data_IF_796412522851
#
_entry.id   IF_796412522851
#
_cell.length_a   1.000
_cell.length_b   1.000
_cell.length_c   1.000
_cell.angle_alpha   90.00
_cell.angle_beta   90.00
_cell.angle_gamma   90.00
#
_symmetry.space_group_name_H-M   'P 1'
#
loop_
_entity.id
_entity.type
_entity.pdbx_description
1 polymer ?
#
# COMPACT_ATOMS: atom_id res chain seq x y z
N UNK A 1 -9.00 32.59 -23.60
CA UNK A 1 -9.56 32.65 -22.19
C UNK A 1 -9.19 30.99 -21.77
N UNK A 2 -8.79 31.29 -20.37
CA UNK A 2 -8.33 29.73 -19.91
C UNK A 2 -9.44 28.97 -19.53
N UNK A 3 -9.36 27.74 -19.98
CA UNK A 3 -10.34 27.02 -19.63
C UNK A 3 -10.56 26.67 -18.03
N UNK A 4 -11.58 26.28 -17.81
CA UNK A 4 -11.79 26.34 -16.12
C UNK A 4 -12.16 25.04 -15.75
N UNK A 5 -10.76 24.28 -15.48
CA UNK A 5 -10.73 22.54 -15.16
C UNK A 5 -11.61 22.30 -13.78
N UNK A 6 -12.95 21.40 -13.38
CA UNK A 6 -13.73 21.32 -12.58
C UNK A 6 -13.64 20.41 -11.86
N UNK A 7 -12.66 19.35 -12.88
CA UNK A 7 -12.86 17.90 -12.45
C UNK A 7 -11.45 16.95 -12.45
N UNK A 8 -10.96 15.93 -12.32
CA UNK A 8 -10.12 14.96 -12.05
C UNK A 8 -11.09 14.01 -12.70
N UNK A 9 -10.42 12.93 -14.23
CA UNK A 9 -10.88 11.95 -14.30
C UNK A 9 -9.77 10.79 -14.24
N UNK A 10 -10.01 9.50 -13.74
CA UNK A 10 -9.48 8.51 -13.72
C UNK A 10 -9.48 7.98 -15.26
N UNK A 11 -7.72 7.64 -15.08
CA UNK A 11 -7.84 6.59 -16.03
C UNK A 11 -8.27 5.26 -16.42
N UNK A 12 -8.31 4.53 -17.87
CA UNK A 12 -9.15 3.51 -17.78
C UNK A 12 -7.79 2.45 -17.49
N UNK A 13 -7.47 1.68 -16.71
CA UNK A 13 -6.51 0.84 -16.48
C UNK A 13 -6.10 0.07 -17.45
N UNK A 14 -4.99 -0.46 -17.47
CA UNK A 14 -4.48 -1.30 -18.35
C UNK A 14 -4.58 -3.09 -18.09
N UNK A 15 -5.06 -3.22 -16.39
CA UNK A 15 -5.88 -4.24 -15.93
C UNK A 15 -6.25 -4.09 -14.93
N UNK A 16 -7.94 -4.32 -14.73
CA UNK A 16 -8.68 -4.94 -13.87
C UNK A 16 -8.59 -5.70 -12.93
N UNK A 17 -7.11 -6.63 -12.81
CA UNK A 17 -6.82 -7.55 -11.85
C UNK A 17 -5.78 -7.04 -10.98
N UNK A 18 -6.14 -6.18 -10.25
CA UNK A 18 -5.25 -5.08 -9.01
C UNK A 18 -5.82 -5.84 -7.49
N UNK A 19 -4.50 -6.67 -7.35
CA UNK A 19 -5.38 -7.34 -5.75
C UNK A 19 -4.21 -6.61 -4.66
N UNK A 20 -5.01 -6.10 -4.00
CA UNK A 20 -4.59 -5.48 -2.17
C UNK A 20 -4.23 -6.59 -1.28
N UNK A 21 -3.15 -6.62 -0.97
CA UNK A 21 -3.12 -7.79 0.45
C UNK A 21 -2.40 -6.77 1.31
N UNK A 22 -3.90 -6.42 2.14
CA UNK A 22 -3.73 -5.68 3.19
C UNK A 22 -3.87 -6.15 4.64
N UNK A 23 -3.72 -5.38 5.54
CA UNK A 23 -3.66 -6.15 7.07
C UNK A 23 -2.49 -5.57 8.12
N UNK A 24 -2.79 -5.78 9.01
CA UNK A 24 -1.38 -4.86 10.16
C UNK A 24 -0.50 -5.17 9.83
N UNK A 25 0.30 -4.09 9.66
CA UNK A 25 2.22 -4.17 10.23
C UNK A 25 2.58 -5.79 10.77
N UNK A 26 2.94 -6.56 10.06
CA UNK A 26 3.68 -7.93 10.58
C UNK A 26 2.64 -9.08 11.06
N UNK A 27 1.81 -8.76 10.47
CA UNK A 27 0.36 -10.02 10.23
C UNK A 27 0.87 -11.41 9.22
N UNK A 28 1.74 -11.10 8.42
CA UNK A 28 2.06 -11.81 7.57
C UNK A 28 1.96 -11.61 5.96
N UNK A 29 1.80 -10.23 5.62
CA UNK A 29 1.56 -9.83 4.34
C UNK A 29 2.50 -10.40 3.30
N UNK A 30 3.98 -10.10 3.10
CA UNK A 30 4.82 -10.75 2.53
C UNK A 30 5.06 -11.79 2.39
N UNK A 31 4.64 -12.94 3.03
CA UNK A 31 4.62 -14.36 3.06
C UNK A 31 3.59 -14.41 2.01
N UNK A 32 2.43 -14.16 2.27
CA UNK A 32 0.87 -14.07 1.35
C UNK A 32 0.86 -13.07 -0.22
N UNK A 33 2.38 -12.27 0.13
CA UNK A 33 2.32 -11.69 -1.46
C UNK A 33 2.85 -12.39 -2.26
N UNK A 34 4.25 -13.32 -1.60
CA UNK A 34 5.24 -13.79 -2.17
C UNK A 34 4.30 -15.19 -3.06
N UNK A 35 3.47 -15.78 -2.11
CA UNK A 35 2.52 -17.22 -2.27
C UNK A 35 1.68 -16.57 -3.59
N UNK A 36 0.92 -15.59 -3.43
CA UNK A 36 0.12 -15.09 -4.88
C UNK A 36 0.78 -14.73 -5.47
N UNK A 37 2.18 -14.54 -5.62
CA UNK A 37 2.41 -13.91 -6.76
C UNK A 37 3.17 -15.36 -7.68
N UNK A 38 3.62 -16.29 -6.90
CA UNK A 38 3.66 -17.17 -7.32
C UNK A 38 2.42 -17.87 -8.63
N UNK A 39 1.61 -17.26 -8.61
CA UNK A 39 0.29 -18.10 -9.54
C UNK A 39 0.62 -17.43 -11.01
N UNK A 40 0.09 -18.68 -12.19
CA UNK A 40 0.10 -17.71 -13.14
C UNK A 40 -0.26 -16.75 -13.77
N UNK A 41 0.05 -15.66 -14.74
CA UNK A 41 -0.11 -14.10 -14.93
C UNK A 41 0.26 -13.46 -13.97
N UNK A 42 0.16 -13.72 -12.75
CA UNK A 42 0.82 -12.43 -11.44
C UNK A 42 1.74 -11.90 -11.92
N UNK A 43 2.20 -10.63 -11.40
CA UNK A 43 3.18 -10.17 -11.34
C UNK A 43 3.99 -9.90 -10.12
N UNK A 44 5.25 -9.75 -10.03
CA UNK A 44 5.92 -9.44 -8.57
C UNK A 44 5.19 -8.36 -7.38
N UNK A 45 5.34 -8.39 -6.49
CA UNK A 45 3.94 -7.86 -5.65
C UNK A 45 4.91 -6.38 -5.50
N UNK A 46 4.73 -5.34 -5.00
CA UNK A 46 4.97 -3.67 -5.03
C UNK A 46 4.45 -3.78 -3.29
N UNK A 47 5.29 -2.93 -2.89
CA UNK A 47 4.53 -1.74 -1.32
C UNK A 47 3.58 -1.13 -1.74
N UNK A 48 2.82 -0.42 -1.80
CA UNK A 48 1.87 0.75 -2.03
C UNK A 48 1.89 1.32 -1.07
N UNK A 49 2.76 1.94 -0.46
CA UNK A 49 2.68 3.12 0.97
C UNK A 49 1.62 4.31 0.17
N UNK A 50 2.06 4.58 -1.35
CA UNK A 50 1.00 5.39 -1.61
C UNK A 50 -0.40 5.13 -1.73
N UNK A 51 -0.93 4.34 -2.07
CA UNK A 51 -2.44 4.28 -1.49
C UNK A 51 -2.96 4.55 -0.03
N UNK A 52 -1.82 3.78 0.91
CA UNK A 52 -2.23 4.16 2.24
C UNK A 52 -1.84 6.26 2.16
N UNK A 53 -1.02 6.36 1.80
CA UNK A 53 -0.96 8.07 1.85
C UNK A 53 -2.11 9.03 1.20
N UNK A 54 -2.98 8.25 0.37
CA UNK A 54 -4.05 8.94 -0.48
C UNK A 54 -5.24 8.76 0.48
N UNK A 55 -4.95 7.43 0.83
CA UNK A 55 -6.21 7.47 2.00
C UNK A 55 -6.30 7.78 3.36
N UNK A 56 -5.18 8.22 3.88
CA UNK A 56 -5.29 9.23 4.79
C UNK A 56 -6.06 10.33 4.60
N UNK A 57 -5.02 11.11 3.57
CA UNK A 57 -5.91 12.37 2.67
C UNK A 57 -7.16 12.49 2.51
N UNK A 58 -7.27 11.65 2.03
CA UNK A 58 -9.22 11.51 1.80
C UNK A 58 -9.84 11.60 2.77
N UNK A 59 -9.38 10.73 3.72
CA UNK A 59 -10.25 10.32 5.73
C UNK A 59 -10.14 11.70 5.82
N UNK A 60 -8.94 12.66 6.27
CA UNK A 60 -8.94 13.63 6.84
C UNK A 60 -9.42 14.49 6.14
N UNK A 61 -9.84 14.73 4.48
CA UNK A 61 -10.54 15.85 3.90
C UNK A 61 -9.43 16.84 3.53
N UNK A 62 -8.15 16.23 3.32
CA UNK A 62 -7.13 16.89 3.02
C UNK A 62 -6.61 16.73 1.45
N UNK A 63 -7.43 15.78 0.95
CA UNK A 63 -7.24 15.60 -0.69
C UNK A 63 -8.52 14.71 -0.99
N UNK A 64 -8.75 15.13 -2.23
CA UNK A 64 -10.36 15.18 -2.91
C UNK A 64 -10.11 13.86 -3.33
N UNK A 65 -11.25 12.86 -2.98
CA UNK A 65 -11.50 11.11 -3.51
C UNK A 65 -11.25 11.31 -5.56
N UNK A 66 -12.16 12.38 -5.99
CA UNK A 66 -11.23 12.63 -7.69
C UNK A 66 -9.81 12.77 -7.83
N UNK A 67 -9.52 13.05 -7.18
CA UNK A 67 -7.93 13.66 -7.26
C UNK A 67 -7.41 12.35 -7.33
N UNK A 68 -7.53 11.54 -5.90
CA UNK A 68 -6.68 10.37 -5.72
C UNK A 68 -7.13 9.43 -6.44
N UNK A 69 -8.49 8.96 -7.25
CA UNK A 69 -8.69 8.18 -7.97
C UNK A 69 -7.82 8.97 -9.20
N UNK A 70 -7.83 9.62 -9.93
CA UNK A 70 -7.71 9.87 -11.07
C UNK A 70 -5.56 9.90 -11.08
N UNK A 71 -5.00 10.48 -10.20
CA UNK A 71 -3.70 9.87 -9.72
C UNK A 71 -3.44 8.67 -9.49
N UNK A 72 -4.16 7.41 -8.88
CA UNK A 72 -4.01 6.48 -8.28
C UNK A 72 -4.12 5.51 -9.80
N UNK A 73 -5.08 5.79 -10.44
CA UNK A 73 -5.47 5.07 -11.71
C UNK A 73 -3.94 5.71 -12.48
N UNK A 74 -3.70 6.14 -12.88
CA UNK A 74 -2.54 6.64 -13.66
C UNK A 74 -1.01 5.72 -13.28
N UNK A 75 -0.81 6.39 -12.54
CA UNK A 75 0.67 5.70 -10.86
C UNK A 75 0.09 3.57 -11.40
N UNK A 76 -1.15 3.20 -11.28
CA UNK A 76 -1.25 1.88 -11.57
C UNK A 76 -0.71 1.72 -12.82
N UNK A 77 -1.70 2.27 -14.15
CA UNK A 77 -0.91 2.00 -15.71
C UNK A 77 0.73 1.91 -15.62
N UNK A 78 1.19 3.40 -14.80
CA UNK A 78 2.73 3.45 -15.26
C UNK A 78 3.45 2.38 -14.38
N UNK A 79 3.37 1.73 -12.99
CA UNK A 79 3.71 1.00 -12.77
C UNK A 79 3.80 -0.80 -13.02
N UNK A 80 2.28 -1.01 -14.06
CA UNK A 80 2.17 -2.14 -14.91
C UNK A 80 3.06 -1.83 -16.13
N UNK A 81 2.54 -0.60 -16.98
CA UNK A 81 3.77 -0.38 -17.77
C UNK A 81 5.36 -0.50 -17.59
N UNK A 82 5.66 0.01 -16.51
CA UNK A 82 7.30 -0.39 -16.26
C UNK A 82 7.71 -1.79 -15.95
N UNK A 83 6.99 -2.28 -15.38
CA UNK A 83 6.80 -3.88 -15.01
C UNK A 83 7.01 -4.64 -16.61
N UNK A 84 6.70 -3.97 -17.48
CA UNK A 84 6.24 -4.68 -18.82
C UNK A 84 7.93 -4.91 -19.62
N UNK A 85 8.63 -3.96 -19.09
CA UNK A 85 9.94 -3.70 -19.07
C UNK A 85 11.01 -3.72 -18.47
N UNK A 86 11.21 -4.11 -17.33
CA UNK A 86 11.69 -3.69 -16.34
C UNK A 86 12.51 -2.98 -15.93
N UNK A 87 11.47 -1.71 -15.86
CA UNK A 87 11.77 -0.97 -15.40
C UNK A 87 11.79 -0.44 -14.04
N UNK A 88 12.18 0.46 -13.03
CA UNK A 88 11.83 0.38 -11.87
C UNK A 88 11.25 -0.93 -10.77
N UNK A 89 11.85 -2.17 -11.43
CA UNK A 89 12.01 -3.14 -10.51
C UNK A 89 13.43 -3.43 -9.57
N UNK A 90 12.70 -4.21 -8.43
CA UNK A 90 13.58 -4.39 -7.36
C UNK A 90 14.98 -5.35 -7.69
N UNK A 91 15.84 -5.16 -7.82
CA UNK A 91 17.38 -6.03 -8.39
C UNK A 91 18.01 -6.41 -6.72
N UNK A 92 17.50 -5.78 -5.49
CA UNK A 92 18.21 -6.07 -4.09
C UNK A 92 18.21 -7.61 -3.97
N UNK A 93 19.02 -8.42 -3.82
CA UNK A 93 18.73 -9.76 -3.37
C UNK A 93 18.33 -9.81 -2.19
N UNK A 94 18.61 -8.94 -1.06
CA UNK A 94 18.25 -9.28 0.56
C UNK A 94 16.66 -8.53 0.39
N UNK A 95 15.94 -8.15 -0.36
CA UNK A 95 14.68 -7.65 -0.17
C UNK A 95 13.73 -9.16 -0.57
N UNK A 96 12.66 -8.61 -0.16
CA UNK A 96 11.41 -9.81 -0.56
C UNK A 96 10.51 -9.11 -1.68
N UNK A 97 10.96 -8.15 -2.04
CA UNK A 97 10.01 -7.21 -3.41
C UNK A 97 10.60 -7.04 -4.44
N UNK A 98 12.37 -8.28 -4.26
CA UNK A 98 13.27 -8.41 -5.60
C UNK A 98 13.20 -9.28 -6.43
N UNK A 99 12.99 -9.18 -7.54
CA UNK A 99 12.74 -9.97 -8.69
C UNK A 99 13.62 -11.51 -8.26
N UNK A 100 14.75 -11.60 -7.48
CA UNK A 100 15.06 -12.75 -7.06
C UNK A 100 14.72 -13.34 -6.22
N UNK A 101 13.87 -12.57 -5.74
CA UNK A 101 12.74 -13.77 -4.54
C UNK A 101 11.30 -14.41 -5.90
N UNK A 102 11.55 -13.73 -6.84
CA UNK A 102 10.14 -14.24 -7.61
C UNK A 102 9.89 -15.63 -8.22
N UNK A 103 8.92 -15.79 -8.11
CA UNK A 103 9.27 -17.70 -8.73
C UNK A 103 9.83 -17.83 -10.25
N UNK A 104 9.43 -16.93 -11.19
CA UNK A 104 10.04 -17.20 -12.35
C UNK A 104 11.23 -15.39 -12.69
N UNK A 105 12.24 -15.37 -12.38
CA UNK A 105 12.96 -14.51 -12.26
C UNK A 105 13.53 -13.97 -13.62
N UNK A 106 13.70 -14.95 -14.80
CA UNK A 106 13.72 -14.92 -16.21
C UNK A 106 12.57 -14.20 -16.61
N UNK A 107 11.62 -14.29 -16.40
CA UNK A 107 10.71 -13.15 -16.92
C UNK A 107 10.94 -11.61 -16.91
N UNK A 108 11.50 -11.45 -15.92
CA UNK A 108 12.03 -9.61 -15.19
C UNK A 108 13.32 -9.74 -16.55
N UNK A 109 14.11 -10.48 -16.82
CA UNK A 109 15.38 -10.29 -17.10
C UNK A 109 15.27 -10.84 -18.84
N UNK A 110 14.10 -11.27 -19.29
CA UNK A 110 14.04 -11.27 -20.32
C UNK A 110 13.15 -9.48 -21.21
N UNK A 111 12.56 -9.01 -20.35
CA UNK A 111 11.83 -7.84 -19.89
C UNK A 111 12.57 -6.80 -20.54
N UNK A 112 14.02 -6.85 -19.74
CA UNK A 112 15.04 -5.69 -19.98
C UNK A 112 15.71 -5.75 -21.67
N UNK A 113 15.24 -6.53 -22.15
CA UNK A 113 15.74 -6.21 -23.69
C UNK A 113 14.18 -6.19 -24.98
N UNK A 114 13.37 -5.95 -24.17
CA UNK A 114 11.91 -5.44 -24.64
C UNK A 114 11.90 -4.11 -24.92
N UNK A 115 11.32 -3.39 -26.56
CA UNK A 115 11.32 -2.52 -26.79
C UNK A 115 10.03 -1.39 -25.94
N UNK A 116 10.33 -0.14 -25.66
CA UNK A 116 8.78 0.77 -25.27
C UNK A 116 7.88 0.99 -25.95
N UNK A 117 7.05 1.69 -25.01
CA UNK A 117 6.34 2.72 -26.53
C UNK A 117 5.04 1.42 -26.72
N UNK A 118 4.97 1.87 -27.83
CA UNK A 118 3.47 0.85 -28.62
C UNK A 118 4.00 -0.71 -28.54
N UNK A 119 4.82 -1.23 -28.16
CA UNK A 119 5.26 -2.76 -28.37
C UNK A 119 4.63 -3.11 -26.83
N UNK A 120 4.79 -1.92 -25.89
CA UNK A 120 4.52 -2.26 -24.12
C UNK A 120 2.63 -2.29 -24.25
N UNK A 121 1.98 -1.11 -24.68
CA UNK A 121 1.18 -0.90 -25.19
C UNK A 121 0.03 -1.89 -25.70
N UNK A 122 0.37 -2.65 -26.68
CA UNK A 122 -0.17 -3.59 -27.67
C UNK A 122 -0.06 -5.15 -26.70
N UNK A 123 0.77 -5.21 -26.29
CA UNK A 123 0.91 -6.34 -25.55
C UNK A 123 0.14 -6.24 -24.11
N UNK A 124 -0.15 -5.21 -23.30
CA UNK A 124 -1.23 -5.13 -22.21
C UNK A 124 -2.47 -5.37 -22.39
N UNK A 125 -2.26 -4.80 -24.01
CA UNK A 125 -4.10 -5.07 -24.77
C UNK A 125 -4.52 -6.40 -25.09
N UNK A 126 -3.45 -7.04 -25.18
CA UNK A 126 -3.40 -8.70 -25.55
C UNK A 126 -3.18 -10.28 -24.19
N UNK A 127 -2.62 -9.17 -23.78
CA UNK A 127 -2.60 -10.11 -22.66
C UNK A 127 -3.24 -9.87 -20.79
N UNK A 128 -3.58 -10.83 -20.60
CA UNK A 128 -4.50 -10.47 -18.90
C UNK A 128 -3.02 -10.74 -17.61
N UNK A 129 -3.06 -9.29 -17.11
CA UNK A 129 -1.70 -9.63 -15.92
C UNK A 129 -2.25 -9.39 -14.79
N UNK A 130 -2.25 -9.96 -13.51
CA UNK A 130 -2.94 -9.41 -12.27
C UNK A 130 -1.58 -8.53 -11.38
N UNK A 131 -1.86 -7.42 -10.47
CA UNK A 131 -0.82 -6.93 -10.07
C UNK A 131 -1.07 -6.86 -8.21
N UNK A 132 -0.47 -7.82 -7.89
CA UNK A 132 -0.27 -7.72 -6.36
C UNK A 132 0.24 -6.52 -5.98
N UNK A 133 -0.43 -6.15 -4.65
CA UNK A 133 0.13 -4.55 -3.89
C UNK A 133 0.25 -4.83 -2.52
N UNK A 134 0.93 -4.64 -1.63
CA UNK A 134 0.83 -4.94 -0.29
C UNK A 134 0.78 -3.62 0.15
N UNK A 135 -0.28 -3.46 1.03
CA UNK A 135 -0.43 -2.38 1.63
C UNK A 135 -0.69 -2.61 3.28
N UNK A 136 -0.76 -1.31 3.47
CA UNK A 136 -1.15 -1.23 5.17
C UNK A 136 -2.15 -0.96 6.11
N UNK A 137 -3.03 -1.74 6.94
CA UNK A 137 -3.80 -1.14 7.67
C UNK A 137 -5.19 0.07 6.99
N UNK A 138 -5.58 -0.33 5.34
CA UNK A 138 -6.16 0.16 4.75
C UNK A 138 -7.84 -0.41 5.13
N UNK A 139 -8.04 -1.24 5.71
CA UNK A 139 -9.07 -1.76 6.07
C UNK A 139 -9.71 -0.62 7.50
N UNK A 140 -8.67 -0.51 8.15
CA UNK A 140 -8.70 0.64 9.24
C UNK A 140 -9.77 1.93 8.97
N UNK A 141 -9.39 2.06 7.43
CA UNK A 141 -9.99 3.37 7.06
C UNK A 141 -10.64 2.86 5.42
N UNK A 142 -11.41 1.97 5.74
CA UNK A 142 -11.41 1.42 4.29
C UNK A 142 -12.75 2.42 2.99
N UNK A 143 -13.96 2.92 4.55
CA UNK A 143 -14.75 4.10 3.71
C UNK A 143 -13.88 5.15 2.64
N UNK A 144 -13.18 5.27 3.47
CA UNK A 144 -12.00 6.52 2.38
C UNK A 144 -11.76 6.12 1.12
N UNK A 145 -11.18 4.57 1.78
CA UNK A 145 -10.17 3.96 0.25
C UNK A 145 -11.22 3.19 -0.56
N UNK A 146 -12.42 2.93 -0.29
CA UNK A 146 -14.25 2.89 -1.34
C UNK A 146 -13.68 4.15 -1.80
N UNK A 147 -13.90 5.09 -1.63
CA UNK A 147 -14.42 6.31 -2.01
C UNK A 147 -13.91 6.83 -3.34
N UNK A 148 -12.31 6.05 -3.41
CA UNK A 148 -11.24 6.47 -4.60
C UNK A 148 -12.18 5.89 -6.06
N UNK A 149 -13.00 4.66 -6.25
CA UNK A 149 -13.78 4.15 -7.05
C UNK A 149 -12.40 3.85 -7.85
N UNK A 150 -11.72 2.77 -7.27
CA UNK A 150 -11.13 1.88 -8.15
C UNK A 150 -11.25 0.34 -8.45
N UNK A 151 -10.99 -0.12 -9.39
CA UNK A 151 -11.56 -1.68 -9.36
C UNK A 151 -10.26 -2.70 -8.59
N UNK A 152 -11.05 -3.25 -7.68
CA UNK A 152 -9.59 -4.36 -7.45
C UNK A 152 -10.44 -5.24 -6.40
N UNK A 153 -9.25 -5.99 -6.12
CA UNK A 153 -9.73 -7.16 -5.20
C UNK A 153 -8.81 -7.56 -3.62
N UNK A 154 -9.49 -7.42 -2.77
CA UNK A 154 -8.60 -7.60 -1.61
C UNK A 154 -8.38 -9.04 -0.81
N UNK A 155 -7.34 -8.83 -0.44
CA UNK A 155 -6.85 -9.80 0.50
C UNK A 155 -6.23 -9.49 1.92
N UNK A 156 -7.38 -9.87 2.58
CA UNK A 156 -7.33 -9.21 3.97
C UNK A 156 -6.69 -10.26 4.87
N UNK A 157 -5.35 -10.23 5.37
CA UNK A 157 -4.48 -10.99 6.39
C UNK A 157 -4.45 -10.44 7.91
N UNK A 158 -5.41 -11.42 8.47
CA UNK A 158 -5.36 -11.46 9.89
C UNK A 158 -4.46 -12.06 10.65
N UNK A 159 -3.86 -11.80 11.98
CA UNK A 159 -3.03 -12.57 12.91
C UNK A 159 -3.43 -12.59 14.25
N UNK A 160 -3.11 -14.11 15.00
CA UNK A 160 -3.75 -13.59 16.78
C UNK A 160 -2.99 -12.56 17.45
N UNK A 161 -3.85 -11.49 18.02
CA UNK A 161 -3.45 -9.93 17.98
C UNK A 161 -2.40 -10.34 19.36
N UNK A 162 -2.29 -11.52 20.41
CA UNK A 162 -1.32 -11.49 21.01
C UNK A 162 -0.03 -11.55 20.24
N UNK A 163 0.03 -12.17 19.34
CA UNK A 163 1.65 -12.92 18.98
C UNK A 163 1.79 -11.59 17.69
N UNK A 164 0.64 -10.57 17.06
CA UNK A 164 0.99 -9.47 16.96
C UNK A 164 1.92 -8.46 17.78
N UNK A 165 1.25 -8.27 18.75
CA UNK A 165 1.84 -7.34 19.84
C UNK A 165 3.60 -7.92 20.28
N UNK A 166 3.33 -9.04 20.38
CA UNK A 166 4.51 -9.55 20.36
C UNK A 166 5.84 -9.37 19.64
N UNK A 167 5.55 -9.61 18.44
CA UNK A 167 6.26 -9.10 17.00
C UNK A 167 5.86 -7.56 17.21
N UNK A 168 5.08 -6.81 17.14
CA UNK A 168 5.81 -5.33 17.52
C UNK A 168 6.54 -4.79 18.22
N UNK A 169 6.30 -5.43 19.83
CA UNK A 169 7.40 -4.91 20.95
C UNK A 169 8.60 -5.79 20.54
N UNK A 170 9.22 -6.87 20.18
CA UNK A 170 10.31 -7.32 19.68
C UNK A 170 11.10 -6.11 18.50
N UNK A 171 10.15 -5.54 17.40
CA UNK A 171 10.63 -4.51 16.94
C UNK A 171 10.86 -3.37 17.03
N UNK A 172 10.08 -2.99 18.31
CA UNK A 172 10.40 -1.32 18.76
C UNK A 172 9.13 -0.64 18.43
N UNK A 173 8.07 -1.19 17.53
CA UNK A 173 7.09 -0.54 16.93
C UNK A 173 6.12 0.60 17.69
N UNK A 174 6.24 0.29 18.62
CA UNK A 174 5.50 1.79 19.75
C UNK A 174 6.04 2.90 19.70
N UNK A 175 7.07 2.99 19.92
CA UNK A 175 8.38 3.80 19.67
C UNK A 175 8.46 4.50 18.59
N UNK A 176 8.51 3.64 17.67
CA UNK A 176 8.55 4.23 16.32
C UNK A 176 7.68 4.67 15.64
N UNK A 177 6.26 4.28 15.96
CA UNK A 177 5.11 5.63 15.28
C UNK A 177 5.24 6.25 16.07
N UNK A 178 6.20 7.05 16.61
CA UNK A 178 5.94 8.58 17.03
C UNK A 178 6.98 9.41 15.70
N UNK A 179 8.13 8.70 15.55
CA UNK A 179 9.36 9.89 14.50
C UNK A 179 9.99 9.15 13.83
N UNK A 180 10.04 8.05 13.81
CA UNK A 180 10.79 6.55 13.03
C UNK A 180 10.48 6.97 11.50
N UNK A 181 11.62 7.70 10.47
CA UNK A 181 11.58 8.23 9.26
C UNK A 181 11.24 6.42 8.60
N UNK A 182 11.46 5.61 8.86
CA UNK A 182 11.61 4.00 8.44
C UNK A 182 9.75 3.61 8.33
N UNK A 183 9.25 4.17 9.14
CA UNK A 183 7.61 4.64 9.12
C UNK A 183 7.45 4.75 7.62
N UNK A 184 8.13 5.50 6.93
CA UNK A 184 7.05 6.20 5.65
C UNK A 184 5.76 6.80 6.07
N UNK A 185 5.99 7.38 7.68
CA UNK A 185 4.50 8.06 7.94
C UNK A 185 4.06 9.51 7.38
N UNK A 186 3.46 9.76 7.26
CA UNK A 186 2.66 10.94 7.10
C UNK A 186 2.41 11.95 8.39
N UNK A 187 3.47 13.29 8.14
CA UNK A 187 3.13 14.02 9.35
C UNK A 187 2.29 15.01 8.83
N UNK A 188 1.38 15.13 10.15
CA UNK A 188 0.19 16.09 10.20
C UNK A 188 0.31 17.22 11.18
N UNK A 189 -0.04 17.97 11.15
CA UNK A 189 0.27 19.39 12.64
C UNK A 189 -0.45 19.15 13.37
N UNK A 190 -0.05 19.21 14.81
CA UNK A 190 -0.85 19.25 15.86
C UNK A 190 -1.48 20.75 16.41
N UNK A 191 -2.59 20.75 17.35
CA UNK A 191 -2.97 21.86 18.13
C UNK A 191 -1.87 23.06 18.30
N UNK A 192 -0.20 22.39 18.49
CA UNK A 192 0.19 23.49 18.77
C UNK A 192 1.49 23.69 17.60
N UNK A 193 1.07 23.42 16.66
CA UNK A 193 1.50 23.68 14.90
C UNK A 193 2.93 22.78 15.25
N UNK A 194 3.29 22.21 15.36
CA UNK A 194 4.31 20.93 15.72
C UNK A 194 3.77 19.62 14.22
N UNK A 195 5.02 19.32 14.18
CA UNK A 195 4.45 17.84 13.20
C UNK A 195 4.41 16.53 14.19
N UNK A 196 3.42 15.84 14.15
CA UNK A 196 2.93 14.48 14.70
C UNK A 196 2.66 13.42 13.48
N UNK A 197 3.12 12.27 14.08
CA UNK A 197 2.94 11.57 13.04
C UNK A 197 1.76 10.65 13.15
N UNK A 198 0.84 10.56 11.29
CA UNK A 198 -0.66 10.68 11.37
C UNK A 198 -1.00 9.10 12.14
N UNK A 199 -0.11 7.88 12.67
CA UNK A 199 -0.45 7.17 13.68
C UNK A 199 -0.90 7.61 15.26
N UNK A 200 -0.24 8.78 15.55
CA UNK A 200 -0.58 9.36 16.36
C UNK A 200 -2.06 10.05 16.43
N UNK A 201 -2.52 10.33 15.70
CA UNK A 201 -3.87 11.30 15.48
C UNK A 201 -5.10 10.42 16.87
N UNK A 202 -4.74 9.76 16.72
CA UNK A 202 -6.59 8.87 17.74
C UNK A 202 -6.03 8.42 18.23
N UNK A 203 -4.59 8.36 19.03
CA UNK A 203 -3.95 8.18 20.72
C UNK A 203 -5.08 8.95 21.69
N UNK A 204 -4.82 7.78 22.71
CA UNK A 204 -5.35 8.51 24.20
C UNK A 204 -4.48 10.00 24.45
N UNK A 205 -4.62 10.90 25.61
CA UNK A 205 -4.53 11.73 26.03
C UNK A 205 -2.96 11.39 26.89
N UNK A 206 -3.50 10.13 27.53
CA UNK A 206 -2.30 9.70 28.13
C UNK A 206 -1.03 8.97 27.61
N UNK A 207 -1.14 9.06 26.42
CA UNK A 207 -0.02 8.29 25.17
C UNK A 207 1.42 8.22 25.81
N UNK A 208 1.78 9.47 25.88
CA UNK A 208 3.20 9.47 26.39
C UNK A 208 3.23 9.09 27.26
N UNK A 209 2.18 8.13 28.49
CA UNK A 209 2.60 7.87 30.11
C UNK A 209 2.90 6.08 29.71
N UNK A 210 2.76 5.87 28.26
CA UNK A 210 2.36 4.22 28.18
C UNK A 210 3.77 4.25 27.88
N UNK A 211 4.19 2.81 28.05
CA UNK A 211 5.33 1.97 28.29
C UNK A 211 5.17 1.20 26.54
N UNK A 212 6.39 0.05 25.93
CA UNK A 212 6.48 -0.08 24.68
C UNK A 212 5.67 -1.05 24.45
N UNK A 213 4.75 -2.04 25.54
CA UNK A 213 3.95 -2.79 25.69
C UNK A 213 2.39 -2.42 25.41
N UNK A 214 2.39 -1.35 26.50
CA UNK A 214 1.43 -0.92 26.63
C UNK A 214 0.66 -0.49 24.75
N UNK A 215 1.91 0.76 24.26
CA UNK A 215 1.92 1.54 23.00
C UNK A 215 1.29 0.35 22.41
N UNK A 216 2.19 -0.86 21.58
CA UNK A 216 2.24 -1.71 20.87
C UNK A 216 0.46 -2.34 20.78
N UNK A 217 0.18 -2.54 22.44
CA UNK A 217 -1.02 -3.37 22.71
C UNK A 217 -2.01 -3.08 22.23
N UNK A 218 -2.43 -1.37 22.61
CA UNK A 218 -3.38 -0.29 22.18
C UNK A 218 -3.47 -0.18 20.77
N UNK A 219 -2.04 0.12 20.07
CA UNK A 219 -2.24 0.60 19.01
C UNK A 219 -2.82 -0.54 17.87
N UNK A 220 -2.23 -1.86 18.10
CA UNK A 220 -2.32 -2.95 16.99
C UNK A 220 -4.09 -3.57 17.27
N UNK A 221 -4.77 -3.35 18.41
CA UNK A 221 -5.80 -3.86 19.11
C UNK A 221 -6.75 -2.45 18.55
N UNK A 222 -6.54 -0.98 18.29
CA UNK A 222 -7.78 0.20 17.87
C UNK A 222 -7.24 -0.32 16.42
N UNK A 223 -5.99 -0.54 15.44
CA UNK A 223 -6.31 -0.63 14.15
C UNK A 223 -7.04 -2.02 13.55
N UNK A 224 -6.75 -3.54 14.72
CA UNK A 224 -7.38 -4.96 14.19
C UNK A 224 -9.17 -4.37 14.62
N UNK A 225 -9.79 -3.62 15.56
CA UNK A 225 -11.10 -3.13 15.82
C UNK A 225 -11.71 -2.19 14.78
N UNK A 226 -10.56 -1.17 14.30
CA UNK A 226 -11.81 -0.74 13.00
C UNK A 226 -11.34 -1.80 11.32
N UNK A 227 -10.06 -2.57 11.25
CA UNK A 227 -10.35 -3.72 10.14
C UNK A 227 -11.72 -4.75 10.34
N UNK A 228 -12.05 -5.37 11.31
CA UNK A 228 -12.99 -5.88 11.68
C UNK A 228 -14.60 -5.62 11.74
N UNK A 229 -14.36 -4.12 11.75
CA UNK A 229 -15.76 -3.74 11.89
C UNK A 229 -16.11 -3.05 10.37
N UNK A 230 -15.30 -2.82 9.28
CA UNK A 230 -15.50 -2.79 8.18
C UNK A 230 -14.85 -4.25 7.54
N UNK A 231 -15.53 -5.14 7.55
CA UNK A 231 -15.30 -6.54 6.85
C UNK A 231 -16.85 -7.26 7.35
#
# INVERSE_FOLDING_TARGET
MKEKINKFFPVKLFTKNVIFIDGISRAGKLMAASLVSSFQKMESFEKGYIFEHFNVGVKLKKCSANFASAFLSTYLNELLYNKMISRNVNFRPSDRTSIHNFHNPSIYKGRLKMNEGDAVINRLSKQEFFLPIVTHEMMADFDAFLSLNLEFKLIEIYRNPIDLTFSWVKQGLGKRLENDPRMFSLLLENSNKKPMSRFLYEVPSNWKKFNEFERCTYMANSLLKKSIKNH
#
